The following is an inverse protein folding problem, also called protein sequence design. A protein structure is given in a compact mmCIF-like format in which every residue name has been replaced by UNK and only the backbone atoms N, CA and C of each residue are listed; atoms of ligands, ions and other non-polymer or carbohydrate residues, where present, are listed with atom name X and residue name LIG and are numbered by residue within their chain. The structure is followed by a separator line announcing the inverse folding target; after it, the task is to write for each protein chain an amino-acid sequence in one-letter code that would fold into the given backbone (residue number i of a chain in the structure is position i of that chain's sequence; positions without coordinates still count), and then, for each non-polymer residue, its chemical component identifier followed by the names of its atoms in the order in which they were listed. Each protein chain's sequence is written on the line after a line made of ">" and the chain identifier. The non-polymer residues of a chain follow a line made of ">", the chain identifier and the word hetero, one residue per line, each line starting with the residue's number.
data_IF_123063055386
#
_entry.id   IF_123063055386
#
_cell.length_a   1.000
_cell.length_b   1.000
_cell.length_c   1.000
_cell.angle_alpha   90.00
_cell.angle_beta   90.00
_cell.angle_gamma   90.00
#
_symmetry.space_group_name_H-M   'P 1'
#
loop_
_entity.id
_entity.type
_entity.pdbx_description
1 polymer ?
#
# COMPACT_ATOMS: atom_id res chain seq x y z
N UNK A 1 -12.12 -5.71 6.21
CA UNK A 1 -11.17 -4.49 6.32
C UNK A 1 -10.55 -4.54 5.04
N UNK A 2 -9.92 -2.88 4.99
CA UNK A 2 -10.21 -2.65 3.58
C UNK A 2 -8.50 -2.62 3.80
N UNK A 3 -8.02 -3.16 2.97
CA UNK A 3 -6.44 -3.37 2.72
C UNK A 3 -5.64 -2.93 1.30
N UNK A 4 -4.57 -1.97 1.71
CA UNK A 4 -4.15 -1.29 0.55
C UNK A 4 -2.51 -1.94 0.50
N UNK A 5 -2.57 -1.62 -0.80
CA UNK A 5 -1.37 -1.30 -1.61
C UNK A 5 -0.46 -0.62 -2.23
N UNK A 6 0.96 0.15 -1.79
CA UNK A 6 1.28 1.18 -2.51
C UNK A 6 2.62 1.20 -3.06
N UNK A 7 2.77 1.01 -4.40
CA UNK A 7 3.55 0.98 -5.13
C UNK A 7 4.32 2.14 -5.87
N UNK A 8 5.62 2.44 -4.98
CA UNK A 8 6.42 4.11 -6.13
C UNK A 8 7.59 4.07 -5.30
N UNK A 9 8.47 4.17 -6.00
CA UNK A 9 10.06 4.18 -5.91
C UNK A 9 10.32 5.45 -4.91
N UNK A 10 9.33 6.48 -4.70
CA UNK A 10 9.84 7.64 -3.62
C UNK A 10 9.01 7.06 -2.26
N UNK A 11 9.80 7.13 -1.63
CA UNK A 11 9.29 6.91 0.33
C UNK A 11 8.78 7.79 0.22
N UNK A 12 8.61 9.15 -0.11
CA UNK A 12 7.84 10.42 0.70
C UNK A 12 6.50 10.35 0.09
N UNK A 13 6.16 9.65 -1.19
CA UNK A 13 4.59 9.30 -1.68
C UNK A 13 4.05 8.85 -0.97
N UNK A 14 5.36 7.53 -0.67
CA UNK A 14 4.66 6.29 0.18
C UNK A 14 3.98 6.70 1.69
N UNK A 15 4.85 7.63 2.07
CA UNK A 15 4.23 7.60 3.34
C UNK A 15 3.05 8.33 3.63
N UNK A 16 3.25 9.84 2.20
CA UNK A 16 2.23 10.84 2.47
C UNK A 16 0.74 9.82 2.04
N UNK A 17 0.53 9.26 1.37
CA UNK A 17 -0.49 8.27 0.67
C UNK A 17 -0.70 7.72 1.89
N UNK A 18 -0.39 6.74 2.69
CA UNK A 18 -0.21 5.62 3.46
C UNK A 18 -1.32 6.73 4.91
N UNK A 19 -0.69 7.87 5.18
CA UNK A 19 -1.25 8.96 6.06
C UNK A 19 -2.35 9.13 5.55
N UNK A 20 -2.48 9.56 4.74
CA UNK A 20 -4.67 9.92 4.10
C UNK A 20 -4.86 8.55 4.22
N UNK A 21 -4.67 7.22 3.47
CA UNK A 21 -5.70 6.45 3.68
C UNK A 21 -6.00 6.01 5.11
N UNK A 22 -4.97 6.17 6.22
CA UNK A 22 -5.06 5.67 7.53
C UNK A 22 -6.11 6.85 8.25
N UNK A 23 -6.22 7.88 7.48
CA UNK A 23 -6.90 8.76 8.25
C UNK A 23 -8.47 8.51 7.63
N UNK A 24 -8.43 8.46 6.73
CA UNK A 24 -9.77 8.66 6.05
C UNK A 24 -10.40 6.87 6.08
N UNK A 25 -10.04 5.70 6.10
CA UNK A 25 -10.60 4.65 5.78
C UNK A 25 -10.43 3.66 7.29
N UNK A 26 -9.99 4.08 8.39
CA UNK A 26 -10.27 3.28 10.16
C UNK A 26 -11.55 2.45 10.01
N UNK A 27 -11.06 1.48 10.29
CA UNK A 27 -9.87 0.63 10.63
C UNK A 27 -9.03 -0.03 8.80
N UNK A 28 -8.29 0.09 8.74
CA UNK A 28 -7.77 -0.30 7.80
C UNK A 28 -6.31 -1.32 7.50
N UNK A 29 -5.76 -1.77 6.50
CA UNK A 29 -4.28 -2.13 6.44
C UNK A 29 -3.81 -1.53 5.22
N UNK A 30 -2.37 -0.71 5.60
CA UNK A 30 -1.31 -0.08 4.26
C UNK A 30 -0.29 -1.21 4.19
N UNK A 31 -0.09 -1.79 3.21
CA UNK A 31 1.14 -2.33 2.61
C UNK A 31 2.06 -1.12 1.69
N UNK A 32 3.57 -1.11 1.32
CA UNK A 32 4.32 -0.54 0.82
C UNK A 32 4.97 -1.61 -0.15
N UNK A 33 4.96 -1.37 -1.38
CA UNK A 33 6.59 -1.60 -2.04
C UNK A 33 6.99 -0.31 -2.94
N UNK A 34 8.48 -0.70 -3.36
CA UNK A 34 9.18 0.07 -3.75
C UNK A 34 10.03 0.28 -5.11
N UNK A 35 9.51 -1.12 -5.21
CA UNK A 35 9.92 -1.63 -6.73
C UNK A 35 9.03 -2.77 -7.35
N UNK A 36 9.21 -3.21 -8.74
CA UNK A 36 8.54 -4.42 -9.23
C UNK A 36 8.54 -5.63 -8.42
N UNK A 37 9.87 -5.96 -7.84
CA UNK A 37 10.31 -7.13 -7.08
C UNK A 37 9.26 -7.27 -5.99
N UNK A 38 9.37 -5.92 -5.03
CA UNK A 38 8.67 -6.14 -3.80
C UNK A 38 7.01 -6.45 -3.97
N UNK A 39 6.59 -5.07 -4.94
CA UNK A 39 5.18 -5.11 -5.66
C UNK A 39 4.77 -6.55 -5.52
N UNK A 40 5.43 -7.84 -6.15
CA UNK A 40 5.26 -9.02 -6.69
C UNK A 40 5.28 -9.74 -5.82
N UNK A 41 6.30 -9.58 -4.66
CA UNK A 41 6.07 -10.45 -3.51
C UNK A 41 4.65 -9.65 -2.41
N UNK A 42 4.25 -8.76 -2.47
CA UNK A 42 2.85 -8.53 -1.57
C UNK A 42 1.94 -9.23 -2.57
N UNK A 43 1.87 -9.04 -3.89
CA UNK A 43 0.79 -9.00 -4.66
C UNK A 43 0.40 -10.85 -4.51
N UNK A 44 1.45 -11.62 -4.57
CA UNK A 44 1.64 -13.16 -4.16
C UNK A 44 1.34 -13.33 -3.05
N UNK A 45 1.16 -12.34 -1.67
CA UNK A 45 1.39 -12.78 -0.24
C UNK A 45 -0.41 -12.52 -0.11
N UNK A 46 -0.55 -11.71 -0.61
CA UNK A 46 -2.22 -11.34 -0.21
C UNK A 46 -3.06 -10.48 -1.40
N UNK A 47 -4.65 -10.68 -1.46
CA UNK A 47 -5.42 -9.49 -1.91
C UNK A 47 -5.57 -8.41 -1.36
N UNK A 48 -5.72 -7.58 -2.24
CA UNK A 48 -5.77 -5.71 -1.81
C UNK A 48 -7.15 -5.23 -2.57
N UNK A 49 -7.89 -4.87 -1.93
CA UNK A 49 -8.98 -4.13 -2.33
C UNK A 49 -9.02 -2.61 -3.46
N UNK A 50 -7.28 -1.97 -3.10
CA UNK A 50 -6.93 -1.25 -4.11
C UNK A 50 -5.57 -1.25 -4.01
N UNK A 51 -4.45 -1.12 -5.03
CA UNK A 51 -3.36 -1.07 -5.36
C UNK A 51 -3.50 0.17 -6.25
N UNK A 52 -2.55 1.12 -5.19
CA UNK A 52 -1.54 2.62 -6.00
C UNK A 52 -0.53 2.54 -6.18
#
# INVERSE_FOLDING_TARGET
>A
MNSFLIIDDHEVVRSGVKTVLLELFKPCEVFEAHNDKSALEQLKARSYNLII
#
